data_IF_044937102771
#
_entry.id   IF_044937102771
#
_cell.length_a   1.000
_cell.length_b   1.000
_cell.length_c   1.000
_cell.angle_alpha   90.00
_cell.angle_beta   90.00
_cell.angle_gamma   90.00
#
_symmetry.space_group_name_H-M   'P 1'
#
loop_
_entity.id
_entity.type
_entity.pdbx_description
1 polymer ?
#
# COMPACT_ATOMS: atom_id res chain seq x y z
N UNK A 1 -1.47 6.83 -5.83
CA UNK A 1 -0.78 8.30 -6.38
C UNK A 1 -1.54 8.67 -7.15
N UNK A 2 -1.61 10.17 -7.60
CA UNK A 2 -1.61 10.56 -8.39
C UNK A 2 -1.92 11.19 -9.85
N UNK A 3 -0.87 10.67 -10.22
CA UNK A 3 0.03 10.83 -11.48
C UNK A 3 1.38 9.76 -12.05
N UNK A 4 1.17 9.07 -12.61
CA UNK A 4 1.70 7.89 -13.31
C UNK A 4 2.46 8.53 -14.05
N UNK A 5 3.55 8.38 -14.72
CA UNK A 5 4.78 8.82 -15.40
C UNK A 5 5.31 7.98 -16.56
N UNK A 6 4.57 6.98 -17.31
CA UNK A 6 4.65 6.60 -18.30
C UNK A 6 5.80 6.55 -19.69
N UNK A 7 6.39 5.43 -19.74
CA UNK A 7 7.58 5.91 -21.19
C UNK A 7 7.08 5.23 -22.24
N UNK A 8 7.29 5.72 -23.27
CA UNK A 8 7.01 5.63 -24.61
C UNK A 8 8.32 5.63 -25.44
N UNK A 9 8.15 4.14 -26.28
CA UNK A 9 9.77 4.03 -26.66
C UNK A 9 8.79 4.78 -28.52
N UNK A 10 9.86 5.52 -28.95
CA UNK A 10 9.24 6.26 -30.13
C UNK A 10 10.12 5.51 -31.07
N UNK A 11 9.98 5.23 -32.46
CA UNK A 11 10.75 4.77 -33.68
C UNK A 11 10.62 6.31 -34.89
N UNK A 12 11.49 6.10 -36.00
CA UNK A 12 10.90 7.13 -36.87
C UNK A 12 11.68 6.06 -37.91
N UNK A 13 10.75 5.59 -38.84
CA UNK A 13 11.13 5.26 -40.21
C UNK A 13 10.31 5.33 -41.51
N UNK A 14 11.01 5.26 -42.65
CA UNK A 14 10.36 5.84 -43.89
C UNK A 14 9.83 4.98 -44.60
N UNK A 15 8.60 5.28 -44.83
CA UNK A 15 7.92 4.45 -45.58
C UNK A 15 7.93 4.07 -46.69
N UNK A 16 7.17 3.32 -47.81
CA UNK A 16 7.57 2.92 -48.99
C UNK A 16 7.35 4.29 -49.84
N UNK A 17 7.02 5.57 -49.83
CA UNK A 17 6.12 6.10 -50.33
C UNK A 17 7.13 7.65 -49.55
N UNK A 18 8.28 7.20 -49.18
CA UNK A 18 8.79 8.23 -48.43
C UNK A 18 8.43 9.62 -47.75
N UNK A 19 7.26 8.85 -46.75
CA UNK A 19 6.66 9.97 -46.01
C UNK A 19 7.51 9.22 -44.41
N UNK A 20 7.89 10.13 -43.63
CA UNK A 20 8.22 9.69 -42.08
C UNK A 20 7.15 9.06 -41.33
N UNK A 21 6.75 7.76 -40.79
CA UNK A 21 6.13 7.14 -39.33
C UNK A 21 6.86 7.13 -38.77
N UNK A 22 5.75 7.39 -37.36
CA UNK A 22 6.54 7.35 -35.87
C UNK A 22 5.50 6.25 -35.88
N UNK A 23 6.04 5.14 -34.79
CA UNK A 23 5.65 4.17 -34.00
C UNK A 23 5.91 4.66 -32.36
N UNK A 24 5.02 3.93 -31.66
CA UNK A 24 5.27 4.57 -30.41
C UNK A 24 4.85 3.23 -29.48
N UNK A 25 5.51 2.66 -28.83
CA UNK A 25 5.17 1.69 -27.87
C UNK A 25 4.89 1.92 -26.53
N UNK A 26 3.97 1.43 -25.88
CA UNK A 26 4.04 1.63 -24.61
C UNK A 26 5.30 0.67 -23.74
N UNK A 27 6.49 1.36 -22.93
CA UNK A 27 7.62 0.54 -22.61
C UNK A 27 7.42 -0.10 -21.76
N UNK A 28 6.25 -0.53 -20.52
CA UNK A 28 5.77 -1.60 -19.86
C UNK A 28 4.54 -2.62 -20.41
N UNK A 29 3.96 -2.47 -21.69
CA UNK A 29 3.30 -3.21 -22.24
C UNK A 29 3.56 -3.26 -23.63
N UNK A 30 4.55 -3.84 -24.23
CA UNK A 30 4.88 -3.86 -26.12
C UNK A 30 3.38 -4.11 -26.85
N UNK A 31 2.46 -4.66 -26.64
CA UNK A 31 1.07 -5.14 -27.32
C UNK A 31 0.97 -3.44 -27.34
N UNK A 32 0.86 -2.36 -26.84
CA UNK A 32 0.14 -1.45 -26.80
C UNK A 32 1.07 -0.46 -27.65
N UNK A 33 0.36 -0.33 -29.01
CA UNK A 33 1.59 0.48 -29.67
C UNK A 33 0.22 1.43 -30.18
N UNK A 34 0.83 2.43 -31.19
CA UNK A 34 0.69 3.85 -31.97
C UNK A 34 1.20 3.74 -33.16
N UNK A 35 0.54 3.93 -34.73
CA UNK A 35 1.26 5.19 -35.62
C UNK A 35 0.91 6.34 -35.64
N UNK A 36 1.99 7.37 -35.65
CA UNK A 36 1.31 8.46 -36.49
C UNK A 36 2.03 9.17 -37.80
N UNK A 37 1.65 9.40 -38.52
CA UNK A 37 2.17 10.58 -39.46
C UNK A 37 3.35 11.47 -39.29
N UNK A 38 3.09 12.20 -37.54
CA UNK A 38 3.63 13.39 -36.93
C UNK A 38 4.19 12.28 -35.56
N UNK A 39 5.58 13.04 -34.77
CA UNK A 39 5.65 12.53 -33.58
C UNK A 39 4.50 12.41 -32.89
N UNK A 40 3.76 13.57 -32.75
CA UNK A 40 3.06 14.16 -32.31
C UNK A 40 1.98 13.72 -32.03
N UNK A 41 1.40 13.53 -33.41
CA UNK A 41 0.51 12.13 -33.69
C UNK A 41 0.31 10.80 -32.77
N UNK A 42 1.38 10.25 -33.37
CA UNK A 42 2.28 9.03 -32.27
C UNK A 42 1.33 9.47 -30.74
N UNK A 43 2.10 10.28 -30.51
CA UNK A 43 2.27 10.74 -28.67
C UNK A 43 0.73 10.82 -28.54
N UNK A 44 -0.09 11.40 -29.17
CA UNK A 44 -1.43 11.27 -29.18
C UNK A 44 -2.30 10.37 -29.11
N UNK A 45 -2.03 9.43 -29.99
CA UNK A 45 -2.81 8.05 -29.65
C UNK A 45 -2.38 7.23 -29.32
N UNK A 46 -0.73 7.27 -28.87
CA UNK A 46 -0.20 6.08 -27.81
C UNK A 46 -1.09 6.64 -26.40
N UNK A 47 -0.89 7.86 -26.21
CA UNK A 47 -1.62 8.29 -24.84
C UNK A 47 -2.89 8.10 -25.03
N UNK A 48 -4.01 8.03 -25.85
CA UNK A 48 -5.19 7.38 -25.92
C UNK A 48 -5.21 6.29 -26.01
N UNK A 49 -4.74 5.41 -26.34
CA UNK A 49 -4.54 3.58 -26.48
C UNK A 49 -4.14 3.56 -24.93
N UNK A 50 -2.97 4.08 -24.07
CA UNK A 50 -2.68 3.93 -22.61
C UNK A 50 -3.78 4.08 -21.90
N UNK A 51 -4.69 4.71 -21.93
CA UNK A 51 -6.01 5.44 -21.55
C UNK A 51 -6.87 4.35 -21.64
N UNK A 52 -6.98 3.88 -23.00
CA UNK A 52 -7.89 2.36 -23.06
C UNK A 52 -7.41 1.03 -22.40
N UNK A 53 -6.39 0.91 -22.03
CA UNK A 53 -5.62 -0.18 -21.48
C UNK A 53 -5.87 -0.20 -20.17
N UNK A 54 -5.51 1.01 -19.56
CA UNK A 54 -5.81 1.32 -18.45
C UNK A 54 -7.41 1.34 -17.64
N UNK A 55 -8.37 1.52 -18.46
CA UNK A 55 -9.34 2.08 -18.10
C UNK A 55 -9.88 0.24 -18.61
N UNK A 56 -9.37 -0.79 -19.62
CA UNK A 56 -9.77 -1.97 -19.39
C UNK A 56 -9.01 -2.99 -18.36
N UNK A 57 -8.21 -2.75 -17.83
CA UNK A 57 -7.43 -3.18 -16.59
C UNK A 57 -7.61 -2.84 -15.18
N UNK A 58 -8.47 -1.74 -15.34
CA UNK A 58 -9.39 -1.21 -14.16
C UNK A 58 -10.61 -2.41 -14.31
N UNK A 59 -11.64 -1.64 -15.57
CA UNK A 59 -12.68 -2.83 -15.19
C UNK A 59 -12.31 -4.69 -15.61
N UNK A 60 -10.80 -4.81 -15.49
CA UNK A 60 -10.80 -5.85 -15.07
C UNK A 60 -10.20 -6.27 -13.47
N UNK A 61 -10.78 -5.17 -12.60
CA UNK A 61 -10.35 -5.16 -11.30
C UNK A 61 -8.34 -5.73 -11.24
N UNK A 62 -7.63 -5.45 -12.15
CA UNK A 62 -6.52 -5.54 -12.64
C UNK A 62 -5.68 -4.46 -11.98
N UNK A 63 -4.37 -4.56 -11.24
CA UNK A 63 -3.61 -3.22 -10.29
C UNK A 63 -2.69 -2.54 -12.03
N UNK A 64 -2.94 -1.29 -12.35
CA UNK A 64 -2.08 -0.56 -13.50
C UNK A 64 -0.68 -0.69 -13.15
N UNK A 65 0.35 -1.14 -13.88
CA UNK A 65 1.05 -1.48 -13.87
C UNK A 65 2.44 -0.56 -13.35
N UNK A 66 2.84 -0.01 -12.15
CA UNK A 66 4.12 0.96 -11.88
C UNK A 66 4.72 1.35 -13.13
N UNK A 67 4.77 2.51 -12.87
CA UNK A 67 6.19 2.89 -14.19
C UNK A 67 7.49 2.10 -14.18
N UNK A 68 8.34 2.61 -15.50
CA UNK A 68 9.73 1.81 -15.06
C UNK A 68 10.56 3.26 -14.98
N UNK A 69 11.55 3.07 -14.48
CA UNK A 69 12.69 4.20 -14.36
C UNK A 69 13.28 4.42 -15.41
N UNK A 70 13.18 5.60 -15.92
CA UNK A 70 13.71 6.09 -17.02
C UNK A 70 15.41 5.54 -16.87
N UNK A 71 16.01 5.78 -16.07
CA UNK A 71 17.94 5.86 -15.81
C UNK A 71 18.02 3.97 -16.11
N UNK A 72 17.31 2.92 -16.26
CA UNK A 72 17.41 1.78 -16.37
C UNK A 72 17.13 1.29 -18.06
N UNK A 73 16.20 1.82 -18.39
CA UNK A 73 15.86 2.07 -19.80
C UNK A 73 16.96 2.46 -20.78
N UNK A 74 17.34 3.78 -20.46
CA UNK A 74 18.15 4.66 -21.25
C UNK A 74 20.01 3.70 -21.31
N UNK A 75 19.95 2.93 -20.14
CA UNK A 75 21.52 2.26 -20.26
C UNK A 75 20.92 0.93 -21.14
N UNK A 76 20.06 0.22 -21.14
CA UNK A 76 20.00 -0.59 -22.02
C UNK A 76 19.69 -0.70 -23.30
N UNK A 77 19.07 0.58 -23.94
CA UNK A 77 18.75 0.48 -25.59
C UNK A 77 19.71 1.71 -26.13
N UNK A 78 20.53 2.08 -26.48
CA UNK A 78 21.80 2.73 -27.19
C UNK A 78 21.64 2.58 -28.90
N UNK A 79 20.10 2.43 -29.46
CA UNK A 79 20.14 2.21 -30.59
C UNK A 79 19.79 3.93 -30.82
N UNK A 80 20.31 4.13 -32.05
CA UNK A 80 20.79 5.63 -32.43
C UNK A 80 19.24 6.41 -33.01
N UNK A 81 18.10 5.52 -33.40
CA UNK A 81 16.74 6.00 -34.24
C UNK A 81 15.53 5.51 -33.33
N UNK A 82 15.54 5.50 -31.92
CA UNK A 82 15.09 5.26 -30.70
C UNK A 82 14.71 6.40 -30.03
N UNK A 83 13.94 7.22 -29.60
CA UNK A 83 13.53 8.45 -28.82
C UNK A 83 12.65 7.59 -27.52
N UNK A 84 12.77 8.23 -26.50
CA UNK A 84 11.84 7.94 -25.55
C UNK A 84 11.33 8.92 -24.65
N UNK A 85 10.02 9.13 -25.23
CA UNK A 85 8.48 10.14 -24.60
C UNK A 85 8.46 9.75 -23.32
N UNK A 86 7.71 11.11 -22.60
CA UNK A 86 7.12 10.29 -21.17
C UNK A 86 5.89 11.16 -21.09
N UNK A 87 4.69 10.47 -20.82
CA UNK A 87 3.77 10.74 -20.51
C UNK A 87 2.89 11.03 -18.99
N UNK A 88 2.45 11.53 -18.75
CA UNK A 88 1.80 11.55 -17.34
C UNK A 88 0.38 11.29 -17.79
N UNK A 89 0.10 10.92 -16.86
CA UNK A 89 -0.96 9.55 -16.82
C UNK A 89 -1.88 9.99 -15.34
N UNK A 90 -3.14 11.08 -14.99
CA UNK A 90 -3.74 10.77 -13.64
C UNK A 90 -4.71 9.45 -13.56
N UNK A 91 -4.14 8.76 -12.44
CA UNK A 91 -4.72 7.69 -12.55
C UNK A 91 -5.58 7.71 -11.38
N UNK A 92 -5.93 8.71 -10.26
CA UNK A 92 -6.85 8.96 -9.52
C UNK A 92 -8.20 8.39 -10.24
N UNK A 93 -8.66 8.79 -11.70
CA UNK A 93 -10.27 8.43 -12.19
C UNK A 93 -9.93 6.73 -11.75
N UNK A 94 -8.98 5.98 -11.78
CA UNK A 94 -9.06 4.45 -11.83
C UNK A 94 -9.07 4.05 -9.97
N UNK A 95 -8.57 4.77 -9.19
CA UNK A 95 -8.70 4.52 -7.87
C UNK A 95 -10.12 4.67 -7.19
N UNK A 96 -11.24 5.15 -8.18
CA UNK A 96 -12.29 5.67 -7.33
C UNK A 96 -13.26 4.52 -8.11
N UNK A 97 -13.24 3.26 -8.95
CA UNK A 97 -14.67 3.12 -10.20
C UNK A 97 -15.08 1.76 -8.86
N UNK A 98 -16.04 2.65 -8.24
CA UNK A 98 -17.30 1.82 -7.98
C UNK A 98 -17.92 0.57 -8.73
N UNK A 99 -17.88 -0.70 -8.19
CA UNK A 99 -18.67 -1.74 -9.51
C UNK A 99 -19.85 -1.84 -8.57
N UNK A 100 -20.54 -2.12 -9.74
CA UNK A 100 -22.36 -2.38 -9.09
C UNK A 100 -21.90 -4.20 -8.87
N UNK A 101 -21.82 -4.62 -7.43
CA UNK A 101 -21.85 -5.92 -7.58
C UNK A 101 -23.47 -6.44 -6.70
N UNK A 102 -23.67 -7.79 -7.46
CA UNK A 102 -25.04 -8.48 -6.80
C UNK A 102 -24.70 -9.18 -5.68
N UNK A 103 -25.37 -8.88 -4.55
CA UNK A 103 -25.29 -9.69 -2.91
C UNK A 103 -26.46 -10.26 -2.75
N UNK A 104 -26.61 -11.29 -2.45
CA UNK A 104 -27.92 -12.57 -1.89
C UNK A 104 -27.69 -12.20 -0.13
N UNK A 105 -28.86 -11.35 0.47
CA UNK A 105 -28.90 -11.19 1.73
C UNK A 105 -30.17 -11.78 2.42
N UNK A 106 -29.82 -12.04 3.69
CA UNK A 106 -31.20 -12.27 4.64
C UNK A 106 -32.23 -11.60 4.38
N UNK A 107 -33.55 -11.42 4.10
CA UNK A 107 -34.29 -10.21 3.93
C UNK A 107 -34.37 -9.84 4.86
N UNK A 108 -34.57 -10.33 6.50
CA UNK A 108 -34.97 -9.91 7.38
C UNK A 108 -33.54 -8.76 7.83
N UNK A 109 -32.26 -9.31 7.51
CA UNK A 109 -31.35 -8.29 7.18
C UNK A 109 -31.41 -7.00 6.88
N UNK A 110 -31.48 -7.25 4.91
CA UNK A 110 -32.04 -5.98 4.63
C UNK A 110 -32.91 -5.07 5.07
N UNK A 111 -33.94 -5.35 5.48
CA UNK A 111 -35.31 -4.71 6.27
C UNK A 111 -34.64 -3.72 7.34
N UNK A 112 -33.92 -4.76 8.13
CA UNK A 112 -33.14 -4.20 9.54
C UNK A 112 -32.16 -3.04 9.17
N UNK A 113 -31.16 -3.26 7.69
CA UNK A 113 -30.71 -2.32 7.43
C UNK A 113 -31.38 -1.15 6.90
N UNK A 114 -32.45 -1.56 6.24
CA UNK A 114 -33.19 -0.42 5.59
C UNK A 114 -33.98 0.73 6.76
N UNK A 115 -34.31 0.12 7.89
CA UNK A 115 -35.04 0.47 9.03
C UNK A 115 -33.98 1.56 9.44
N UNK A 116 -32.93 1.16 10.10
CA UNK A 116 -31.34 1.46 10.55
C UNK A 116 -32.09 2.92 9.57
N UNK A 117 -31.31 3.04 8.44
CA UNK A 117 -30.91 4.06 7.11
C UNK A 117 -32.08 4.89 7.25
N UNK A 118 -33.36 4.53 7.15
CA UNK A 118 -34.55 5.41 7.55
C UNK A 118 -34.46 6.43 8.30
N UNK A 119 -33.43 6.31 9.59
CA UNK A 119 -33.67 7.05 10.82
C UNK A 119 -32.32 8.20 10.44
N UNK A 120 -31.15 7.49 9.75
CA UNK A 120 -29.85 7.93 9.96
C UNK A 120 -29.72 8.51 8.63
N UNK A 121 -30.21 8.39 7.53
CA UNK A 121 -29.92 8.86 6.13
C UNK A 121 -30.38 10.63 6.64
N UNK A 122 -32.01 10.95 7.29
CA UNK A 122 -32.71 12.08 7.41
C UNK A 122 -32.26 13.08 8.49
N UNK A 123 -31.40 12.43 9.25
CA UNK A 123 -31.59 13.62 10.59
C UNK A 123 -30.09 13.55 10.81
N UNK A 124 -29.19 13.09 10.64
CA UNK A 124 -27.74 13.02 11.22
C UNK A 124 -26.80 12.94 9.86
N UNK A 125 -26.62 12.57 8.31
CA UNK A 125 -26.45 12.53 7.11
C UNK A 125 -24.91 11.63 7.49
N UNK A 126 -25.25 10.57 8.40
CA UNK A 126 -23.94 9.42 8.55
C UNK A 126 -23.56 7.91 7.82
N UNK A 127 -25.11 8.13 7.28
CA UNK A 127 -24.95 7.33 5.82
C UNK A 127 -25.31 7.51 4.72
N UNK A 128 -25.24 7.60 3.12
CA UNK A 128 -26.23 7.84 2.16
C UNK A 128 -26.64 7.02 1.52
N UNK A 129 -25.92 5.81 1.60
CA UNK A 129 -27.17 4.95 0.61
C UNK A 129 -26.94 3.20 1.94
N UNK A 130 -27.23 2.07 1.29
CA UNK A 130 -26.93 0.95 1.42
C UNK A 130 -25.50 0.27 0.83
N UNK A 131 -25.26 0.68 0.40
CA UNK A 131 -23.32 0.62 -0.29
C UNK A 131 -22.73 1.52 0.58
N UNK A 132 -22.84 2.63 1.19
CA UNK A 132 -21.95 3.64 1.98
C UNK A 132 -21.89 2.92 3.61
N UNK A 133 -23.16 2.26 3.96
CA UNK A 133 -23.38 1.84 5.09
C UNK A 133 -22.27 0.29 5.15
N UNK A 134 -22.55 -0.53 3.93
CA UNK A 134 -21.93 -1.63 4.10
C UNK A 134 -20.65 -1.01 3.79
N UNK A 135 -19.78 -0.07 3.04
CA UNK A 135 -18.57 0.39 2.99
C UNK A 135 -17.80 0.49 4.37
N UNK A 136 -18.55 1.60 5.01
CA UNK A 136 -18.13 1.86 5.97
C UNK A 136 -18.32 0.80 7.22
N UNK A 137 -18.85 -0.20 7.75
CA UNK A 137 -19.24 -1.09 7.94
C UNK A 137 -17.99 -2.10 7.65
N UNK A 138 -17.80 -2.34 6.39
CA UNK A 138 -16.28 -2.78 6.03
C UNK A 138 -15.31 -2.07 6.66
N UNK A 139 -15.28 -0.57 6.95
CA UNK A 139 -14.02 0.19 7.12
C UNK A 139 -13.87 -0.24 8.23
N UNK A 140 -14.97 -0.46 9.25
CA UNK A 140 -14.91 -0.57 10.74
C UNK A 140 -14.22 -1.59 10.91
N UNK A 141 -14.23 -3.44 10.34
CA UNK A 141 -13.01 -4.18 10.16
C UNK A 141 -12.05 -4.03 9.88
N UNK A 142 -11.68 -3.15 8.94
CA UNK A 142 -10.19 -2.95 8.46
C UNK A 142 -10.48 -1.47 8.12
N UNK A 143 -9.96 -0.41 9.17
CA UNK A 143 -10.03 1.04 8.65
C UNK A 143 -8.65 1.37 7.96
N UNK A 144 -7.59 1.07 7.96
CA UNK A 144 -6.87 1.54 7.48
C UNK A 144 -5.56 0.64 6.54
N UNK A 145 -6.84 -0.03 5.81
CA UNK A 145 -5.90 -1.13 5.18
C UNK A 145 -6.42 -0.68 3.42
N UNK A 146 -5.64 -1.38 2.21
CA UNK A 146 -6.41 -0.65 1.29
C UNK A 146 -6.90 -2.28 0.59
N UNK A 147 -8.22 -2.33 0.79
CA UNK A 147 -9.11 -3.48 0.98
C UNK A 147 -10.31 -3.07 -0.31
N UNK A 148 -10.72 -4.06 -1.34
CA UNK A 148 -11.60 -4.28 -2.16
C UNK A 148 -11.87 -5.31 -2.90
N UNK A 149 -9.89 -5.94 -2.81
CA UNK A 149 -10.02 -7.50 -3.88
C UNK A 149 -9.85 -8.46 -3.35
N UNK A 150 -9.36 -8.42 -2.20
CA UNK A 150 -9.35 -9.64 -1.07
C UNK A 150 -9.78 -10.51 -0.20
N UNK A 151 -11.37 -9.80 -0.47
CA UNK A 151 -12.10 -10.58 0.57
C UNK A 151 -12.47 -11.86 0.57
N UNK A 152 -12.22 -12.61 -0.94
CA UNK A 152 -12.62 -13.88 -1.65
C UNK A 152 -11.79 -14.06 -2.82
N UNK A 153 -10.65 -14.49 -1.96
CA UNK A 153 -9.58 -15.88 -2.88
C UNK A 153 -9.45 -16.73 -1.78
N UNK A 154 -9.99 -18.21 -2.31
CA UNK A 154 -10.75 -19.57 -1.41
C UNK A 154 -9.31 -20.00 -1.74
N UNK A 155 -8.30 -19.67 -2.15
CA UNK A 155 -7.24 -20.65 -2.44
C UNK A 155 -5.65 -20.30 -1.65
N UNK A 156 -6.11 -18.95 -0.71
CA UNK A 156 -5.13 -18.57 0.45
C UNK A 156 -5.54 -19.04 1.84
N UNK A 157 -4.37 -19.05 2.55
CA UNK A 157 -4.57 -19.92 3.66
C UNK A 157 -5.07 -18.63 4.87
N UNK A 158 -4.61 -17.19 4.56
CA UNK A 158 -4.54 -15.82 5.29
C UNK A 158 -4.62 -14.53 3.78
N UNK A 159 -4.89 -13.46 4.36
CA UNK A 159 -5.26 -12.49 3.36
C UNK A 159 -4.03 -11.76 4.42
N UNK A 160 -3.13 -10.92 3.45
CA UNK A 160 -2.21 -9.99 4.46
C UNK A 160 -2.27 -8.62 3.49
N UNK A 161 -2.60 -7.19 3.83
CA UNK A 161 -2.65 -6.33 3.48
C UNK A 161 -1.75 -5.10 4.10
N UNK A 162 -1.06 -4.16 2.92
CA UNK A 162 -0.17 -3.02 3.74
C UNK A 162 -0.73 -1.86 4.17
N UNK A 163 -0.91 -1.18 5.06
CA UNK A 163 -0.95 -0.12 6.04
C UNK A 163 -0.85 0.91 4.97
N UNK A 164 -1.43 1.94 4.58
CA UNK A 164 -0.99 3.58 3.68
C UNK A 164 -1.10 4.21 4.66
N UNK A 165 0.69 4.54 4.25
CA UNK A 165 1.86 5.28 5.06
C UNK A 165 0.93 6.93 5.39
N UNK A 166 1.13 7.31 6.29
CA UNK A 166 0.52 8.89 6.25
C UNK A 166 1.50 9.51 7.19
N UNK A 167 1.40 10.76 7.67
CA UNK A 167 2.32 11.70 8.51
C UNK A 167 2.54 10.92 9.67
N UNK A 168 3.61 11.00 10.37
CA UNK A 168 4.34 10.38 12.02
C UNK A 168 3.00 10.27 12.60
N UNK A 169 2.22 11.54 12.58
CA UNK A 169 1.07 11.66 13.75
C UNK A 169 -0.08 10.53 13.27
N UNK A 170 -0.35 10.01 12.24
CA UNK A 170 -1.32 9.40 11.57
C UNK A 170 -0.98 7.54 11.71
N UNK A 171 0.29 7.75 11.50
CA UNK A 171 1.09 6.51 11.52
C UNK A 171 1.03 6.04 12.73
N UNK A 172 1.30 6.94 13.90
CA UNK A 172 1.43 6.76 15.07
C UNK A 172 -0.16 5.98 15.92
N UNK A 173 -1.41 7.31 15.74
CA UNK A 173 -2.64 6.99 15.69
C UNK A 173 -3.25 5.63 15.29
N UNK A 174 -2.76 5.34 14.30
CA UNK A 174 -3.40 4.44 13.54
C UNK A 174 -3.09 2.63 14.08
N UNK A 175 -2.02 2.62 14.20
CA UNK A 175 -1.38 1.47 15.48
C UNK A 175 -2.07 0.99 17.07
N UNK A 176 -2.05 2.72 17.21
CA UNK A 176 -2.83 2.76 18.69
C UNK A 176 -3.92 2.31 18.58
N UNK A 177 -4.92 2.84 17.76
CA UNK A 177 -6.37 1.95 17.08
C UNK A 177 -6.21 0.98 16.77
N UNK A 178 -5.55 0.51 16.19
CA UNK A 178 -5.50 -1.49 16.07
C UNK A 178 -5.16 -1.94 17.17
N UNK A 179 -4.46 -1.44 18.40
CA UNK A 179 -3.90 -2.31 19.57
C UNK A 179 -5.08 -2.34 20.18
N UNK A 180 -5.84 -0.85 19.89
CA UNK A 180 -7.14 -0.85 21.18
C UNK A 180 -8.24 -1.66 20.65
N UNK A 181 -8.27 -2.22 19.10
CA UNK A 181 -8.70 -2.40 18.52
C UNK A 181 -9.63 -4.48 18.88
N UNK A 182 -11.11 -4.26 18.79
CA UNK A 182 -11.30 -5.51 19.91
C UNK A 182 -11.43 -7.19 19.08
N UNK A 183 -11.13 -6.94 17.55
CA UNK A 183 -10.69 -7.76 16.30
C UNK A 183 -8.90 -8.03 17.02
N UNK A 184 -8.11 -7.36 17.24
CA UNK A 184 -7.27 -7.60 17.19
C UNK A 184 -6.17 -8.53 18.27
N UNK A 185 -5.87 -9.94 17.64
CA UNK A 185 -5.45 -10.82 18.44
C UNK A 185 -4.02 -10.53 18.98
N UNK A 186 -3.29 -9.90 18.31
CA UNK A 186 -1.75 -10.23 18.08
C UNK A 186 -0.99 -8.93 17.26
N UNK A 187 -0.14 -8.41 17.75
CA UNK A 187 0.86 -7.25 17.02
C UNK A 187 2.23 -7.89 17.06
N UNK A 188 2.92 -7.80 16.14
CA UNK A 188 4.35 -8.31 15.99
C UNK A 188 5.25 -6.99 15.92
N UNK A 189 5.70 -6.32 16.73
CA UNK A 189 6.63 -4.73 16.47
C UNK A 189 8.10 -5.96 16.05
N UNK A 190 8.80 -4.86 14.96
CA UNK A 190 9.86 -5.04 14.32
C UNK A 190 10.39 -3.96 14.11
N UNK A 191 12.13 -3.70 14.24
CA UNK A 191 12.99 -2.46 13.99
C UNK A 191 13.73 -3.00 12.52
N UNK A 192 13.60 -2.24 11.51
CA UNK A 192 14.55 -2.28 10.60
C UNK A 192 16.25 -2.09 10.35
N UNK A 193 17.07 -2.49 9.84
CA UNK A 193 18.58 -2.10 9.51
C UNK A 193 18.53 -0.91 10.10
N UNK A 194 19.61 -0.69 10.59
CA UNK A 194 20.32 1.01 11.12
C UNK A 194 20.95 1.29 9.61
N UNK A 195 21.35 0.91 8.70
CA UNK A 195 21.79 1.26 7.68
C UNK A 195 20.82 0.71 6.64
N UNK A 196 21.19 1.17 5.07
CA UNK A 196 20.01 0.99 4.09
C UNK A 196 21.31 -0.54 3.88
N UNK A 197 20.33 -1.83 3.42
CA UNK A 197 20.49 -2.62 3.47
C UNK A 197 19.75 -3.57 2.04
N UNK A 198 19.84 -4.71 1.47
CA UNK A 198 18.72 -5.07 0.60
C UNK A 198 17.40 -4.96 0.59
N UNK A 199 16.94 -4.53 -0.33
CA UNK A 199 15.18 -3.97 -0.50
C UNK A 199 14.83 -2.93 0.24
N UNK A 200 16.04 -1.90 0.60
CA UNK A 200 16.29 -0.61 1.36
C UNK A 200 15.59 0.23 -0.15
N UNK A 201 14.64 1.10 0.06
CA UNK A 201 14.37 2.03 -1.05
C UNK A 201 13.43 3.59 -0.63
N UNK A 202 13.17 3.81 -1.83
CA UNK A 202 12.42 5.46 -1.72
C UNK A 202 10.95 5.01 -0.52
N UNK A 203 10.33 3.76 -0.28
CA UNK A 203 9.07 3.97 0.54
C UNK A 203 9.70 3.98 2.17
N UNK A 204 10.91 3.70 2.32
CA UNK A 204 11.42 3.43 3.70
C UNK A 204 11.70 4.74 3.64
N UNK A 205 11.94 5.69 3.37
CA UNK A 205 12.46 7.51 3.94
C UNK A 205 13.62 7.77 3.80
N UNK A 206 14.18 8.74 4.09
CA UNK A 206 15.76 8.84 4.48
C UNK A 206 16.26 8.25 5.45
N UNK A 207 17.40 7.53 5.37
CA UNK A 207 18.33 6.79 5.68
C UNK A 207 18.90 7.39 6.96
N UNK A 208 18.76 8.61 7.31
CA UNK A 208 19.01 9.17 8.55
C UNK A 208 17.26 9.32 9.63
N UNK A 209 16.51 8.44 9.10
CA UNK A 209 15.43 7.85 9.81
C UNK A 209 15.54 6.55 10.49
N UNK A 210 16.96 5.94 10.11
CA UNK A 210 16.89 4.39 10.27
C UNK A 210 17.23 4.54 12.11
N UNK A 211 16.67 3.21 12.36
CA UNK A 211 15.88 2.35 12.17
C UNK A 211 14.73 2.32 12.56
N UNK A 212 13.65 1.99 11.36
CA UNK A 212 12.41 2.21 11.31
C UNK A 212 11.78 1.16 12.33
N UNK A 213 10.93 1.70 12.89
CA UNK A 213 9.79 0.87 13.59
C UNK A 213 8.73 0.24 12.80
N UNK A 214 8.56 -1.00 12.74
CA UNK A 214 7.32 -1.73 11.87
C UNK A 214 6.79 -2.20 12.44
N UNK A 215 5.07 -3.11 11.97
CA UNK A 215 4.35 -3.81 13.14
C UNK A 215 3.91 -4.71 12.29
N UNK A 216 2.97 -5.94 12.38
CA UNK A 216 2.12 -6.76 11.97
C UNK A 216 1.01 -6.57 12.73
N UNK A 217 -0.20 -6.57 12.42
CA UNK A 217 -1.02 -6.63 13.30
C UNK A 217 -1.99 -7.99 12.88
N UNK A 218 -2.16 -8.80 13.26
CA UNK A 218 -2.57 -9.97 13.27
C UNK A 218 -4.53 -10.05 13.81
N UNK A 219 -5.40 -9.76 13.00
CA UNK A 219 -6.90 -9.52 13.04
C UNK A 219 -7.60 -11.07 13.02
N UNK A 220 -8.33 -11.30 14.31
CA UNK A 220 -9.03 -12.39 14.36
C UNK A 220 -10.62 -11.96 14.21
N UNK A 221 -10.93 -12.15 13.19
CA UNK A 221 -12.06 -11.82 12.21
C UNK A 221 -13.15 -13.03 12.57
N UNK A 222 -14.68 -12.89 12.74
CA UNK A 222 -15.83 -13.97 12.37
C UNK A 222 -15.86 -14.29 11.08
N UNK A 223 -15.68 -15.23 10.51
CA UNK A 223 -16.29 -15.74 8.73
C UNK A 223 -14.97 -15.43 7.85
N UNK A 224 -13.78 -15.00 8.53
CA UNK A 224 -12.66 -14.40 7.55
C UNK A 224 -11.44 -15.07 7.69
N UNK A 225 -10.52 -15.34 7.09
CA UNK A 225 -9.67 -16.33 7.35
C UNK A 225 -8.75 -15.45 8.05
N UNK A 226 -7.31 -16.01 8.36
CA UNK A 226 -6.75 -14.97 9.44
C UNK A 226 -5.98 -13.60 8.55
N UNK A 227 -6.32 -12.54 8.96
CA UNK A 227 -5.80 -11.26 8.45
C UNK A 227 -4.71 -10.59 8.84
N UNK A 228 -3.76 -10.13 8.04
CA UNK A 228 -2.22 -9.88 8.63
C UNK A 228 -2.59 -8.59 8.14
N UNK A 229 -2.47 -7.26 8.71
CA UNK A 229 -1.92 -5.60 8.30
C UNK A 229 -0.21 -5.25 8.72
N UNK A 230 -0.03 -5.02 7.83
CA UNK A 230 1.63 -4.97 7.73
C UNK A 230 1.71 -3.44 7.84
N UNK A 231 2.71 -2.89 8.39
CA UNK A 231 3.01 -1.28 8.84
C UNK A 231 4.46 -1.46 8.66
N UNK A 232 5.35 -1.35 7.43
CA UNK A 232 6.75 -1.07 7.18
C UNK A 232 6.63 0.02 6.21
N UNK A 233 7.82 0.40 5.57
CA UNK A 233 8.17 1.80 4.54
C UNK A 233 8.30 2.94 5.77
N UNK A 234 8.27 3.99 5.65
CA UNK A 234 8.87 5.31 6.20
C UNK A 234 7.53 5.17 7.56
N UNK A 235 7.51 4.50 7.92
CA UNK A 235 6.27 4.16 9.44
C UNK A 235 6.52 5.13 10.74
N UNK A 236 7.66 4.72 11.07
CA UNK A 236 7.97 5.20 12.90
C UNK A 236 9.42 5.54 13.45
N UNK A 237 10.10 6.28 13.78
CA UNK A 237 11.17 6.14 14.26
C UNK A 237 11.96 6.88 15.33
N UNK A 238 12.31 6.58 15.92
CA UNK A 238 13.10 7.20 17.04
C UNK A 238 14.68 7.38 17.34
N UNK A 239 14.97 8.02 16.54
CA UNK A 239 15.94 8.80 16.15
C UNK A 239 15.96 9.88 16.79
N UNK A 240 15.38 11.19 16.62
CA UNK A 240 15.09 12.22 17.18
C UNK A 240 13.69 12.26 18.29
N UNK A 241 14.57 13.18 19.14
CA UNK A 241 13.35 13.64 20.66
C UNK A 241 11.82 13.49 20.10
N UNK A 242 11.41 14.63 19.29
CA UNK A 242 10.40 14.70 18.51
C UNK A 242 9.26 13.49 18.35
N UNK A 243 10.30 12.23 17.45
CA UNK A 243 10.22 11.29 17.00
C UNK A 243 9.53 10.16 17.87
N UNK A 244 10.46 10.10 19.11
CA UNK A 244 10.27 9.47 19.66
C UNK A 244 8.73 9.27 20.87
N UNK A 245 8.65 10.17 20.83
CA UNK A 245 6.98 10.61 21.63
C UNK A 245 6.43 9.63 21.07
N UNK A 246 6.26 9.49 19.50
CA UNK A 246 5.16 8.56 18.97
C UNK A 246 5.25 6.91 19.36
N UNK A 247 6.79 6.90 19.03
CA UNK A 247 7.28 5.45 19.64
C UNK A 247 6.79 5.30 20.90
N UNK A 248 7.10 6.08 21.89
CA UNK A 248 6.60 5.68 23.40
C UNK A 248 5.19 5.07 23.24
N UNK A 249 4.24 6.61 23.11
CA UNK A 249 3.00 5.82 22.90
C UNK A 249 2.58 4.78 22.20
N UNK A 250 3.36 4.40 21.06
CA UNK A 250 2.55 2.49 20.30
C UNK A 250 2.86 2.12 21.77
N UNK A 251 4.57 2.13 22.19
CA UNK A 251 5.43 1.04 23.17
C UNK A 251 4.03 1.02 25.17
N UNK A 252 3.67 2.50 25.48
CA UNK A 252 2.69 2.40 26.53
C UNK A 252 1.59 1.46 26.40
N UNK A 253 0.73 2.00 25.12
CA UNK A 253 -0.05 1.01 24.52
C UNK A 253 0.12 -0.34 24.42
N UNK A 254 1.10 -0.42 23.84
CA UNK A 254 1.61 -2.22 23.73
C UNK A 254 1.83 -3.04 24.71
N UNK A 255 2.27 -2.54 25.66
CA UNK A 255 2.14 -3.08 27.14
C UNK A 255 0.84 -3.04 27.77
N UNK A 256 0.25 -2.09 27.94
CA UNK A 256 -0.90 -1.72 28.44
C UNK A 256 -1.78 -2.51 27.89
N UNK A 257 -2.54 -2.90 26.67
CA UNK A 257 -2.86 -3.87 25.75
C UNK A 257 -2.38 -5.56 26.03
N UNK A 258 -1.19 -6.09 26.41
CA UNK A 258 -0.86 -7.05 26.46
C UNK A 258 -0.81 -8.15 25.38
N UNK A 259 -1.38 -7.37 24.27
CA UNK A 259 -1.09 -8.12 22.74
C UNK A 259 -0.11 -8.29 22.18
N UNK A 260 0.62 -7.64 22.33
CA UNK A 260 2.43 -7.42 21.27
C UNK A 260 3.26 -8.33 21.79
N UNK A 261 4.10 -8.23 20.97
CA UNK A 261 5.15 -9.35 20.91
C UNK A 261 6.21 -8.19 19.83
N UNK A 262 7.62 -8.93 19.99
CA UNK A 262 8.34 -8.06 18.89
C UNK A 262 9.42 -9.17 18.59
N UNK A 263 10.02 -9.05 17.25
CA UNK A 263 11.49 -9.42 17.03
C UNK A 263 12.36 -8.75 17.63
N UNK A 264 13.62 -9.84 17.97
CA UNK A 264 14.66 -9.54 18.69
C UNK A 264 15.54 -9.11 18.19
N UNK A 265 15.76 -9.17 16.72
CA UNK A 265 16.85 -8.68 15.57
C UNK A 265 16.44 -7.84 14.57
N UNK A 266 17.15 -6.99 13.80
CA UNK A 266 16.55 -6.48 12.97
C UNK A 266 16.04 -7.11 11.81
N UNK A 267 15.62 -6.23 11.25
CA UNK A 267 14.49 -7.00 10.08
C UNK A 267 15.29 -6.09 8.58
N UNK A 268 15.43 -7.24 7.59
CA UNK A 268 15.47 -6.53 6.25
C UNK A 268 14.46 -5.36 6.03
N UNK A 269 14.84 -4.70 5.35
CA UNK A 269 13.23 -4.21 4.94
C UNK A 269 11.98 -4.65 3.65
N UNK A 270 10.70 -4.35 3.79
CA UNK A 270 9.84 -5.68 3.37
C UNK A 270 9.07 -4.23 2.69
N UNK A 271 9.04 -3.12 2.50
CA UNK A 271 8.49 -2.13 1.82
C UNK A 271 8.14 -2.42 0.26
N UNK A 272 9.08 -3.10 -0.12
CA UNK A 272 8.83 -3.43 -1.86
C UNK A 272 8.43 -4.76 -2.31
N UNK A 273 8.60 -5.67 -0.80
CA UNK A 273 7.87 -6.84 -0.89
C UNK A 273 6.73 -7.13 -1.03
N UNK A 274 5.46 -8.24 -2.07
CA UNK A 274 4.04 -8.71 -1.49
C UNK A 274 4.00 -8.23 0.13
N UNK A 275 2.86 -7.93 0.66
CA UNK A 275 2.60 -7.95 1.91
C UNK A 275 2.23 -9.53 2.04
N UNK A 276 1.78 -10.58 1.93
CA UNK A 276 2.28 -11.84 2.14
C UNK A 276 3.43 -12.49 2.11
N UNK A 277 4.24 -12.18 1.16
CA UNK A 277 5.91 -12.67 1.42
C UNK A 277 6.57 -11.84 2.32
N UNK A 278 5.80 -10.74 3.02
CA UNK A 278 6.90 -9.97 3.68
C UNK A 278 6.10 -10.44 5.32
N UNK A 279 4.89 -10.61 5.19
CA UNK A 279 4.35 -11.14 6.76
C UNK A 279 5.13 -12.72 6.82
N UNK A 280 5.20 -13.13 5.73
CA UNK A 280 6.14 -14.85 5.99
C UNK A 280 7.34 -14.54 5.52
N UNK A 281 8.05 -14.24 5.24
CA UNK A 281 9.44 -13.13 5.86
C UNK A 281 9.62 -13.11 7.17
N UNK A 282 9.01 -12.14 7.54
CA UNK A 282 8.82 -11.60 8.97
C UNK A 282 8.43 -12.65 10.47
N UNK A 283 7.47 -13.75 9.43
CA UNK A 283 7.02 -14.82 10.25
C UNK A 283 7.81 -15.59 10.89
N UNK A 284 9.18 -15.64 10.01
CA UNK A 284 10.19 -17.03 10.36
C UNK A 284 11.09 -16.24 11.49
N UNK A 285 10.93 -15.23 11.81
CA UNK A 285 12.10 -14.78 12.82
C UNK A 285 11.55 -14.78 13.98
N UNK A 286 12.37 -15.20 15.36
CA UNK A 286 11.98 -15.35 16.91
C UNK A 286 11.47 -14.19 17.04
N UNK A 287 10.31 -14.44 18.29
CA UNK A 287 9.01 -13.24 18.77
C UNK A 287 9.66 -13.52 20.13
N UNK A 288 9.42 -12.23 20.98
CA UNK A 288 9.51 -12.40 21.91
C UNK A 288 8.15 -10.95 23.29
N UNK A 289 7.58 -11.75 24.21
CA UNK A 289 6.50 -10.94 24.57
C UNK A 289 7.19 -9.66 24.78
N UNK A 290 6.01 -8.79 24.23
CA UNK A 290 6.75 -7.37 24.93
C UNK A 290 6.22 -6.88 26.43
N UNK A 291 6.41 -6.89 27.31
CA UNK A 291 6.32 -6.40 28.89
C UNK A 291 7.10 -5.33 29.53
N UNK A 292 7.06 -4.30 30.11
CA UNK A 292 7.53 -3.78 30.86
C UNK A 292 8.89 -3.93 30.67
N UNK A 293 9.12 -5.40 31.32
CA UNK A 293 10.97 -5.58 31.42
C UNK A 293 11.29 -5.68 30.22
N UNK A 294 10.98 -6.17 29.40
CA UNK A 294 11.44 -6.67 28.07
C UNK A 294 11.54 -4.94 26.67
N UNK A 295 10.71 -4.19 27.05
CA UNK A 295 10.43 -3.14 26.41
C UNK A 295 12.15 -2.40 26.19
N UNK A 296 12.73 -2.36 26.99
CA UNK A 296 14.15 -1.59 26.95
C UNK A 296 15.15 -2.47 25.84
N UNK A 297 14.83 -4.12 25.84
CA UNK A 297 15.45 -4.81 24.82
C UNK A 297 14.77 -4.51 23.34
N UNK A 298 13.79 -4.17 23.11
CA UNK A 298 13.02 -3.61 21.91
C UNK A 298 13.58 -2.77 21.29
N UNK A 299 13.70 -1.68 22.50
CA UNK A 299 13.47 0.10 22.40
C UNK A 299 15.38 0.38 22.13
N UNK A 300 16.27 -0.34 22.37
CA UNK A 300 17.88 -0.61 21.59
C UNK A 300 17.78 -0.89 20.62
N UNK A 301 16.93 -1.77 20.06
CA UNK A 301 16.71 -1.93 18.51
C UNK A 301 16.76 -0.48 17.66
N UNK A 302 16.24 0.41 18.22
CA UNK A 302 15.38 1.69 17.83
C UNK A 302 16.59 2.41 17.59
N UNK A 303 17.17 2.41 18.96
CA UNK A 303 17.44 3.54 19.24
C UNK A 303 18.86 3.21 19.89
N UNK A 304 20.30 3.70 19.73
CA UNK A 304 21.41 3.78 20.58
C UNK A 304 21.50 4.67 22.32
N UNK A 305 20.36 5.59 21.93
CA UNK A 305 20.12 5.94 23.60
C UNK A 305 18.67 5.18 24.33
N UNK A 306 18.97 5.01 25.69
CA UNK A 306 17.84 4.52 26.45
C UNK A 306 17.07 5.61 26.40
N UNK A 307 15.56 4.81 26.73
CA UNK A 307 14.13 5.29 26.68
C UNK A 307 14.83 6.45 27.94
N UNK A 308 15.22 6.16 28.84
CA UNK A 308 15.66 7.38 30.39
C UNK A 308 16.34 8.58 29.10
N UNK A 309 17.21 8.33 28.75
CA UNK A 309 18.13 9.21 27.85
C UNK A 309 17.28 10.01 27.14
N UNK A 310 16.17 9.95 26.23
CA UNK A 310 15.60 10.34 25.72
C UNK A 310 13.92 11.69 26.30
N UNK A 311 13.53 10.95 27.57
CA UNK A 311 12.57 11.59 28.13
C UNK A 311 13.39 13.16 28.94
#
# INVERSE_FOLDING_TARGET
MKNYTVIVKVFEYKSLFKKDIYDATLFEQSTINATGSSYEEAIKKIHEKTLEYFDFLSDQGTEIPEPAEMSTIMFKNRDKDVFFHVITIDTSIYSEKTEKINVTMPIFLIRKIDDFLKHKVHNTNLFSSRSDYITKACKQYLPHAHNLAAIYNNEKKYSAFRYKVGNTTDNCSNLIEYLNHSFCEEVTLFATHRTPTHGFSRDDGPDTNLPLLGAIVKLKMPALKETYILFDGLFLTAQRKPRYNEVKNVLDTAVATNKTCFIQLPVPFTSQLDPEEAVKLLGEFPRHKLTQDSRPQFFNLLSSLSEAQMN
#
